data_IF_441409319202
#
_entry.id   IF_441409319202
#
_cell.length_a   1.000
_cell.length_b   1.000
_cell.length_c   1.000
_cell.angle_alpha   90.00
_cell.angle_beta   90.00
_cell.angle_gamma   90.00
#
_symmetry.space_group_name_H-M   'P 1'
#
loop_
_entity.id
_entity.type
_entity.pdbx_description
1 polymer ?
#
# COMPACT_ATOMS: atom_id res chain seq x y z
N UNK A 1 5.33 11.42 4.41
CA UNK A 1 5.11 10.29 4.66
C UNK A 1 3.60 9.87 5.35
N UNK A 2 2.95 9.18 4.66
CA UNK A 2 1.54 9.09 4.74
C UNK A 2 0.86 7.27 4.94
N UNK A 3 0.27 7.23 5.62
CA UNK A 3 -0.42 5.83 5.41
C UNK A 3 -1.78 5.72 5.63
N UNK A 4 -2.51 4.78 4.82
CA UNK A 4 -3.58 5.11 4.44
C UNK A 4 -4.36 3.42 4.55
N UNK A 5 -5.62 3.14 4.89
CA UNK A 5 -6.39 2.33 4.22
C UNK A 5 -7.37 3.28 2.81
N UNK A 6 -6.81 2.11 1.89
CA UNK A 6 -7.63 2.32 0.41
C UNK A 6 -8.76 1.85 0.05
N UNK A 7 -9.98 2.17 0.41
CA UNK A 7 -11.49 1.49 0.30
C UNK A 7 -11.90 2.03 -1.27
N UNK A 8 -12.68 0.85 -1.47
CA UNK A 8 -14.32 1.12 -2.50
C UNK A 8 -15.47 1.08 -2.04
N UNK A 9 -15.97 2.31 -1.35
CA UNK A 9 -17.40 1.87 -0.36
C UNK A 9 -17.16 1.30 0.75
N UNK A 10 -17.09 0.28 0.90
CA UNK A 10 -17.32 -0.81 2.38
C UNK A 10 -16.38 -1.71 1.91
N UNK A 11 -15.76 -1.91 1.13
CA UNK A 11 -14.55 -2.62 0.43
C UNK A 11 -12.78 -2.32 0.91
N UNK A 12 -12.57 -2.83 1.72
CA UNK A 12 -11.15 -2.67 2.03
C UNK A 12 -9.99 -3.02 0.36
N UNK A 13 -9.30 -2.36 -0.11
CA UNK A 13 -8.61 -2.56 -1.06
C UNK A 13 -7.10 -2.89 -0.41
N UNK A 14 -6.37 -2.04 -0.31
CA UNK A 14 -5.19 -2.06 0.22
C UNK A 14 -4.92 -1.16 1.72
N UNK A 15 -3.68 -1.51 2.13
CA UNK A 15 -2.57 -0.12 3.13
C UNK A 15 -1.92 0.26 2.14
N UNK A 16 -2.21 1.65 1.74
CA UNK A 16 -0.97 2.11 0.93
C UNK A 16 -0.44 3.47 1.94
N UNK A 17 1.10 3.57 1.52
CA UNK A 17 1.88 4.08 1.96
C UNK A 17 2.28 5.28 0.93
N UNK A 18 2.15 6.83 1.17
CA UNK A 18 2.35 7.60 0.32
C UNK A 18 3.62 8.80 0.83
N UNK A 19 4.48 8.60 -0.25
CA UNK A 19 5.53 9.08 -0.42
C UNK A 19 6.14 10.22 -1.49
N UNK A 20 6.24 11.79 -1.10
CA UNK A 20 6.61 12.90 -2.03
C UNK A 20 5.20 12.83 -2.89
N UNK A 21 5.57 12.16 -4.60
CA UNK A 21 4.86 11.81 -5.50
C UNK A 21 4.08 10.29 -5.58
N UNK A 22 5.35 9.80 -5.16
CA UNK A 22 5.07 8.27 -5.06
C UNK A 22 3.94 7.42 -4.27
N UNK A 23 2.98 6.75 -4.47
CA UNK A 23 1.93 6.08 -3.72
C UNK A 23 2.68 4.28 -3.90
N UNK A 24 3.07 3.21 -2.54
CA UNK A 24 2.85 2.43 -2.72
C UNK A 24 1.95 1.32 -1.98
N UNK A 25 1.34 0.55 -2.47
CA UNK A 25 0.47 -0.52 -1.81
C UNK A 25 1.61 -1.97 -1.05
N UNK A 26 1.10 -2.13 0.13
CA UNK A 26 1.68 -3.49 0.76
C UNK A 26 0.84 -4.68 -0.44
N UNK A 27 1.58 -5.68 -0.62
CA UNK A 27 1.72 -6.82 -1.40
C UNK A 27 0.97 -7.94 -0.22
N UNK A 28 -0.06 -8.42 0.12
CA UNK A 28 0.28 -9.91 1.19
C UNK A 28 0.45 -10.97 0.60
N UNK A 29 0.71 -11.28 -0.54
CA UNK A 29 1.57 -12.25 -1.31
C UNK A 29 3.28 -12.34 -0.82
N UNK A 30 3.41 -11.05 -1.42
CA UNK A 30 4.76 -10.64 -0.99
C UNK A 30 5.42 -10.11 0.19
N UNK A 31 4.36 -9.88 1.07
CA UNK A 31 4.84 -9.29 2.35
C UNK A 31 5.52 -8.23 2.14
N UNK A 32 5.58 -6.89 1.16
CA UNK A 32 6.36 -6.11 0.55
C UNK A 32 5.26 -5.03 0.04
N UNK A 33 6.02 -3.95 0.35
CA UNK A 33 5.33 -2.44 -0.33
C UNK A 33 5.84 -2.41 -1.50
N UNK A 34 4.91 -2.20 -2.58
CA UNK A 34 5.13 -2.14 -4.02
C UNK A 34 4.96 -0.50 -4.39
N UNK A 35 5.50 -0.04 -5.33
CA UNK A 35 4.79 1.00 -6.48
C UNK A 35 3.45 0.49 -7.20
N UNK A 36 2.45 1.73 -6.54
CA UNK A 36 1.22 0.98 -7.34
C UNK A 36 0.95 2.36 -8.22
N UNK A 37 0.92 2.46 -9.78
CA UNK A 37 0.82 3.75 -10.03
C UNK A 37 -0.95 4.10 -10.50
N UNK A 38 -1.68 2.84 -10.33
CA UNK A 38 -3.36 3.08 -10.02
C UNK A 38 -3.60 3.64 -9.01
N UNK A 39 -2.98 3.18 -8.01
CA UNK A 39 -3.08 4.15 -6.77
C UNK A 39 -2.67 5.84 -6.68
N UNK A 40 -1.45 5.64 -7.33
CA UNK A 40 -1.04 7.05 -7.45
C UNK A 40 -1.56 8.14 -8.39
N UNK A 41 -2.33 7.47 -9.24
CA UNK A 41 -3.14 8.52 -10.35
C UNK A 41 -4.55 8.76 -9.73
N UNK A 42 -4.97 7.78 -9.37
CA UNK A 42 -6.49 7.94 -8.60
C UNK A 42 -6.01 8.32 -7.22
N UNK A 43 -4.93 8.44 -6.57
CA UNK A 43 -4.68 9.65 -5.02
C UNK A 43 -4.74 11.00 -5.58
N UNK A 44 -4.16 11.05 -6.25
CA UNK A 44 -3.51 12.76 -7.10
C UNK A 44 -4.64 13.47 -8.37
N UNK A 45 -5.11 12.63 -9.10
CA UNK A 45 -5.72 13.00 -10.05
C UNK A 45 -7.21 12.40 -10.00
N UNK A 46 -7.20 10.79 -10.23
CA UNK A 46 -8.73 10.69 -10.45
C UNK A 46 -9.71 10.79 -8.69
N UNK A 47 -9.59 10.58 -7.75
CA UNK A 47 -10.10 10.12 -7.14
C UNK A 47 -11.50 9.69 -6.74
N UNK A 48 -11.37 8.41 -7.60
CA UNK A 48 -12.56 7.75 -7.31
C UNK A 48 -12.47 6.87 -5.93
N UNK A 49 -11.37 6.33 -5.69
CA UNK A 49 -11.46 5.62 -4.16
C UNK A 49 -11.74 6.69 -2.90
N UNK A 50 -11.48 5.67 -1.96
CA UNK A 50 -11.52 6.34 -0.48
C UNK A 50 -10.20 6.27 -0.07
N UNK A 51 -9.23 7.14 0.89
CA UNK A 51 -8.55 7.02 1.61
C UNK A 51 -8.66 7.51 2.73
N UNK A 52 -8.69 6.72 3.73
CA UNK A 52 -8.42 7.27 5.22
C UNK A 52 -6.93 6.73 6.07
N UNK A 53 -6.36 7.96 6.12
CA UNK A 53 -4.69 8.08 6.97
C UNK A 53 -4.84 7.20 8.26
N UNK A 54 -3.99 6.60 8.26
CA UNK A 54 -3.80 5.54 9.65
C UNK A 54 -2.64 5.84 10.25
N UNK A 55 -2.69 5.51 10.96
CA UNK A 55 -0.84 5.35 12.31
C UNK A 55 -0.44 4.17 11.81
N UNK A 56 0.91 3.96 11.85
CA UNK A 56 1.76 3.28 11.89
C UNK A 56 1.01 1.53 12.65
N UNK A 57 1.04 2.17 13.99
CA UNK A 57 0.25 0.96 14.74
C UNK A 57 -1.05 0.40 13.98
N UNK A 58 -1.57 1.08 13.37
CA UNK A 58 -3.02 0.49 12.63
C UNK A 58 -2.87 -0.29 11.37
N UNK A 59 -1.75 0.28 10.83
CA UNK A 59 -1.09 -0.12 9.95
C UNK A 59 -0.53 -2.20 9.90
N UNK A 60 0.14 -1.99 11.20
CA UNK A 60 0.77 -3.17 11.62
C UNK A 60 0.04 -3.97 11.65
N UNK A 61 -1.01 -3.57 12.28
CA UNK A 61 -2.50 -4.72 13.19
C UNK A 61 -3.12 -5.16 11.91
N UNK A 62 -3.63 -4.52 10.75
CA UNK A 62 -3.81 -4.78 9.46
C UNK A 62 -2.74 -5.94 8.83
N UNK A 63 -1.87 -5.35 8.72
CA UNK A 63 -1.10 -6.46 7.79
C UNK A 63 -0.60 -8.09 8.87
N UNK A 64 -0.53 -7.76 10.48
CA UNK A 64 -0.50 -8.92 11.05
C UNK A 64 -1.88 -9.48 10.97
N UNK A 65 -3.17 -9.02 11.02
CA UNK A 65 -4.35 -9.60 11.00
C UNK A 65 -4.16 -10.67 9.69
N UNK A 66 -3.29 -10.85 8.53
CA UNK A 66 -3.75 -11.77 7.20
C UNK A 66 -4.59 -10.57 6.45
N UNK A 67 -3.85 -9.49 5.79
CA UNK A 67 -4.86 -9.45 4.72
C UNK A 67 -5.11 -10.46 3.83
N UNK A 68 -6.14 -10.40 2.97
CA UNK A 68 -6.51 -11.26 1.98
C UNK A 68 -5.46 -11.50 0.72
N UNK A 69 -5.19 -12.22 -0.09
CA UNK A 69 -3.91 -12.31 -1.18
C UNK A 69 -5.00 -12.08 -2.07
N UNK A 70 -4.05 -11.67 -3.06
CA UNK A 70 -4.34 -10.68 -4.47
C UNK A 70 -5.23 -12.18 -4.96
N UNK A 71 -6.38 -11.77 -6.02
CA UNK A 71 -6.59 -12.68 -7.47
C UNK A 71 -5.40 -12.75 -7.99
N UNK A 72 -5.02 -14.20 -7.75
CA UNK A 72 -3.74 -14.42 -8.78
C UNK A 72 -4.13 -14.50 -10.26
N UNK A 73 -5.63 -14.84 -10.80
CA UNK A 73 -5.85 -14.46 -12.03
C UNK A 73 -5.91 -13.24 -12.37
N UNK A 74 -6.34 -11.94 -11.56
CA UNK A 74 -6.66 -11.03 -12.09
C UNK A 74 -5.49 -10.15 -12.12
N UNK A 75 -4.42 -10.69 -11.12
CA UNK A 75 -3.44 -9.60 -10.71
C UNK A 75 -2.16 -10.62 -10.90
N UNK A 76 -2.59 -11.74 -11.80
CA UNK A 76 -1.15 -12.29 -12.43
C UNK A 76 0.42 -11.85 -13.03
N UNK A 77 0.12 -10.23 -13.73
CA UNK A 77 0.86 -9.28 -14.69
C UNK A 77 1.64 -9.23 -13.55
N UNK A 78 0.97 -8.10 -12.50
CA UNK A 78 1.31 -7.16 -11.27
C UNK A 78 1.82 -7.64 -10.45
N UNK A 79 1.24 -9.53 -10.31
CA UNK A 79 2.61 -10.35 -8.98
C UNK A 79 3.67 -10.58 -9.50
N UNK A 80 3.61 -10.93 -10.84
CA UNK A 80 4.90 -10.88 -11.58
C UNK A 80 6.02 -9.80 -11.60
N UNK A 81 5.61 -8.93 -11.98
CA UNK A 81 6.23 -7.60 -12.36
C UNK A 81 6.79 -7.40 -10.44
N UNK A 82 6.00 -7.11 -9.55
CA UNK A 82 6.30 -6.95 -7.87
C UNK A 82 6.89 -7.86 -7.65
N UNK A 83 7.01 -9.16 -8.00
CA UNK A 83 8.37 -10.06 -7.85
C UNK A 83 9.82 -10.11 -7.91
N UNK A 84 9.66 -9.63 -9.54
CA UNK A 84 10.99 -9.09 -9.63
C UNK A 84 11.27 -7.42 -9.48
N UNK A 85 10.47 -6.38 -8.66
CA UNK A 85 10.64 -5.32 -8.19
C UNK A 85 11.86 -5.51 -7.39
N UNK A 86 13.26 -4.61 -8.00
CA UNK A 86 14.11 -4.06 -6.66
C UNK A 86 13.84 -3.40 -5.88
N UNK A 87 13.10 -2.46 -5.92
CA UNK A 87 12.92 -1.09 -5.02
C UNK A 87 11.86 -1.55 -4.18
N UNK A 88 11.19 -2.77 -3.84
CA UNK A 88 10.11 -3.21 -2.76
C UNK A 88 10.53 -2.93 -1.34
N UNK A 89 9.53 -2.37 -1.04
CA UNK A 89 9.72 -1.68 0.70
C UNK A 89 9.44 -2.56 1.86
N UNK A 90 10.56 -3.12 2.83
CA UNK A 90 9.80 -3.60 3.62
C UNK A 90 9.07 -2.58 4.50
N UNK A 91 7.94 -3.24 5.24
CA UNK A 91 7.05 -2.84 6.01
C UNK A 91 7.74 -1.79 7.25
N UNK A 92 8.72 -2.30 7.60
CA UNK A 92 9.52 -1.54 8.75
C UNK A 92 10.48 0.01 8.22
N UNK A 93 10.82 -0.60 7.00
CA UNK A 93 11.42 0.60 6.38
C UNK A 93 10.36 1.94 5.98
N UNK A 94 9.26 1.52 5.54
CA UNK A 94 8.08 2.57 5.65
C UNK A 94 7.60 2.96 6.95
N UNK A 95 7.23 2.11 8.15
CA UNK A 95 6.95 2.67 9.21
C UNK A 95 7.92 3.38 10.03
N UNK A 96 9.84 3.09 9.49
CA UNK A 96 10.33 4.15 10.22
C UNK A 96 10.72 5.62 9.47
N UNK A 97 10.07 5.70 8.46
CA UNK A 97 10.33 6.59 7.35
C UNK A 97 9.03 7.67 7.99
N UNK A 98 7.53 6.95 7.84
CA UNK A 98 6.51 7.94 8.84
C UNK A 98 7.09 8.50 9.66
N UNK A 99 7.71 7.50 10.76
CA UNK A 99 7.92 8.15 12.32
C UNK A 99 8.49 9.17 12.23
N UNK A 100 9.69 9.36 11.21
CA UNK A 100 10.71 10.80 10.99
C UNK A 100 10.27 11.57 10.45
N UNK A 101 9.47 11.48 9.40
CA UNK A 101 8.72 12.86 8.81
C UNK A 101 7.26 13.43 9.97
N UNK A 102 7.44 12.54 11.19
CA UNK A 102 6.65 13.68 12.04
C UNK A 102 7.16 14.30 13.24
N UNK A 103 8.93 14.60 13.18
CA UNK A 103 9.58 14.94 13.84
C UNK A 103 9.80 16.30 13.09
#
# INVERSE_FOLDING_TARGET
>A
MSLYIVKDGERFLWVAAALGDEVYSFVPDLGTFHRNDGLRDDFFMERELQYEQITVTRAKALIESGLQPLDGEVMADHLTDWRSDPAALAPEQVFASVVADLR
#
